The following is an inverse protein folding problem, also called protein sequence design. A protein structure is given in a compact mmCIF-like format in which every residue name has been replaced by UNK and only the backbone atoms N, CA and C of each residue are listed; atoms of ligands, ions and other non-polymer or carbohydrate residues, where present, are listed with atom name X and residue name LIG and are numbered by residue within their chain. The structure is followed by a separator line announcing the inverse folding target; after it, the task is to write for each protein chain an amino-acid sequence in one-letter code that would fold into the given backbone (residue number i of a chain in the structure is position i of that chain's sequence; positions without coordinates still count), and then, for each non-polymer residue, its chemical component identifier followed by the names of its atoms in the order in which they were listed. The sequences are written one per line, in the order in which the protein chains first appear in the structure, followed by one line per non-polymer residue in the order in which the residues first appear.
data_IF_202038056348
#
_entry.id   IF_202038056348
#
_cell.length_a   1.000
_cell.length_b   1.000
_cell.length_c   1.000
_cell.angle_alpha   90.00
_cell.angle_beta   90.00
_cell.angle_gamma   90.00
#
_symmetry.space_group_name_H-M   'P 1'
#
loop_
_entity.id
_entity.type
_entity.pdbx_description
1 polymer ?
#
# COMPACT_ATOMS: atom_id res chain seq x y z
N UNK A 1 -5.67 10.73 -5.36
CA UNK A 1 -4.86 10.07 -4.29
C UNK A 1 -4.13 9.23 -4.52
N UNK A 2 -2.85 9.26 -3.57
CA UNK A 2 -1.32 8.12 -3.84
C UNK A 2 -1.25 7.31 -2.64
N UNK A 3 -0.36 6.18 -3.02
CA UNK A 3 0.03 5.64 -1.90
C UNK A 3 1.44 5.50 -1.56
N UNK A 4 2.20 5.34 -0.63
CA UNK A 4 3.39 5.88 -0.38
C UNK A 4 3.83 4.79 0.95
N UNK A 5 5.03 4.35 0.31
CA UNK A 5 5.86 3.01 0.92
C UNK A 5 7.28 3.03 1.76
N UNK A 6 7.93 3.01 2.90
CA UNK A 6 9.06 2.86 3.40
C UNK A 6 9.33 1.78 3.71
N UNK A 7 10.71 1.25 3.53
CA UNK A 7 10.94 0.30 4.39
C UNK A 7 12.44 0.87 4.90
N UNK A 8 12.58 0.07 6.35
CA UNK A 8 13.96 -0.06 6.93
C UNK A 8 13.51 -0.54 8.44
N UNK A 9 14.41 -0.10 9.05
CA UNK A 9 14.20 -0.62 10.92
C UNK A 9 12.85 -0.04 11.23
N UNK A 10 12.65 -1.41 12.29
CA UNK A 10 11.02 -0.52 13.26
C UNK A 10 11.63 0.63 13.83
N UNK A 11 12.73 0.62 14.54
CA UNK A 11 12.69 2.03 15.34
C UNK A 11 13.02 2.78 14.49
N UNK A 12 13.59 3.23 13.04
CA UNK A 12 13.81 4.08 12.08
C UNK A 12 11.98 4.55 11.93
N UNK A 13 11.03 3.99 11.42
CA UNK A 13 9.69 4.04 10.93
C UNK A 13 8.89 4.56 12.09
N UNK A 14 9.25 3.79 13.24
CA UNK A 14 8.27 4.38 14.24
C UNK A 14 9.02 5.55 14.94
N UNK A 15 9.83 6.36 14.20
CA UNK A 15 10.26 7.57 14.88
C UNK A 15 9.35 8.69 13.53
N UNK A 16 9.35 8.45 12.39
CA UNK A 16 8.80 9.34 11.35
C UNK A 16 6.92 9.04 11.74
N UNK A 17 6.42 7.85 12.40
CA UNK A 17 5.29 7.77 12.64
C UNK A 17 5.12 8.82 14.19
N UNK A 18 5.62 8.58 15.23
CA UNK A 18 5.69 9.24 16.34
C UNK A 18 5.78 11.03 16.01
N UNK A 19 6.65 11.45 14.80
CA UNK A 19 6.67 12.82 14.66
C UNK A 19 5.59 13.41 13.87
N UNK A 20 4.79 12.53 13.39
CA UNK A 20 4.02 13.44 12.48
C UNK A 20 2.78 12.74 12.86
N UNK A 21 2.12 13.26 13.80
CA UNK A 21 0.85 12.28 14.72
C UNK A 21 -0.59 12.77 13.42
N UNK A 22 -0.28 13.93 13.11
CA UNK A 22 -1.70 14.15 12.07
C UNK A 22 -1.59 13.48 10.62
N UNK A 23 -0.82 12.63 10.67
CA UNK A 23 -0.88 11.98 9.43
C UNK A 23 -0.93 10.66 9.91
N UNK A 24 -1.34 9.75 8.93
CA UNK A 24 -2.31 8.45 9.54
C UNK A 24 -1.47 7.02 8.59
N UNK A 25 -0.75 7.01 9.70
CA UNK A 25 0.80 6.37 9.01
C UNK A 25 0.27 5.08 9.64
N UNK A 26 0.52 4.03 8.87
CA UNK A 26 0.12 2.61 9.25
C UNK A 26 1.52 1.75 9.13
N UNK A 27 2.25 1.07 10.52
CA UNK A 27 3.38 0.31 10.15
C UNK A 27 3.15 -1.17 10.75
N UNK A 28 4.22 -1.88 9.90
CA UNK A 28 3.70 -2.64 9.96
C UNK A 28 5.41 -3.56 10.34
N UNK A 29 5.27 -5.59 10.53
CA UNK A 29 6.25 -6.00 10.53
C UNK A 29 6.83 -7.11 9.06
N UNK A 30 7.57 -7.24 8.73
CA UNK A 30 7.63 -8.02 7.22
C UNK A 30 8.82 -8.95 7.83
N UNK A 31 9.47 -10.10 6.88
CA UNK A 31 10.12 -11.12 7.31
C UNK A 31 11.40 -10.59 8.05
N UNK A 32 11.82 -9.85 6.55
CA UNK A 32 13.40 -9.40 6.28
C UNK A 32 13.32 -7.39 6.91
N UNK A 33 12.36 -6.87 7.12
CA UNK A 33 12.20 -5.47 7.47
C UNK A 33 11.36 -5.00 7.87
N UNK A 34 11.02 -3.93 8.63
CA UNK A 34 9.60 -3.30 8.52
C UNK A 34 9.34 -2.22 7.62
N UNK A 35 8.22 -2.14 7.46
CA UNK A 35 6.81 -1.23 6.51
C UNK A 35 6.20 -0.21 6.82
N UNK A 36 6.13 0.82 6.33
CA UNK A 36 5.40 1.84 7.03
C UNK A 36 4.44 2.16 5.57
N UNK A 37 3.31 2.37 5.62
CA UNK A 37 2.54 2.97 4.83
C UNK A 37 1.82 4.46 4.85
N UNK A 38 1.64 5.23 3.89
CA UNK A 38 0.38 6.36 4.04
C UNK A 38 -0.01 6.62 2.64
N UNK A 39 -1.69 6.09 2.74
CA UNK A 39 -2.50 6.75 1.60
C UNK A 39 -2.95 8.02 1.73
N UNK A 40 -2.72 9.10 1.05
CA UNK A 40 -3.11 10.25 1.06
C UNK A 40 -2.68 11.15 -0.14
N UNK A 41 -3.54 12.08 -0.65
CA UNK A 41 -3.69 13.20 -1.65
C UNK A 41 -2.83 14.30 -1.43
N UNK A 42 -2.31 14.12 0.15
CA UNK A 42 -0.90 15.47 0.43
C UNK A 42 0.07 15.09 -0.03
N UNK A 43 1.49 15.81 0.83
CA UNK A 43 2.57 15.47 0.35
C UNK A 43 3.25 14.26 1.10
N UNK A 44 3.25 13.32 1.22
CA UNK A 44 3.37 12.09 2.06
C UNK A 44 4.74 12.87 3.12
N UNK A 45 4.51 12.27 4.05
CA UNK A 45 6.18 12.44 5.87
C UNK A 45 6.89 11.39 4.93
N UNK A 46 6.78 10.49 4.39
CA UNK A 46 7.95 9.27 4.48
C UNK A 46 9.18 9.31 3.66
N UNK A 47 10.44 9.17 3.86
CA UNK A 47 11.34 9.40 3.57
C UNK A 47 11.62 8.30 2.05
N UNK A 48 11.97 8.96 1.12
CA UNK A 48 12.75 8.25 0.51
C UNK A 48 11.28 7.15 0.09
N UNK A 49 10.29 7.61 -0.38
CA UNK A 49 9.11 6.33 -0.70
C UNK A 49 8.98 5.55 -1.76
N UNK A 50 8.47 3.98 -2.19
CA UNK A 50 8.04 4.31 -3.42
C UNK A 50 6.55 4.80 -3.28
N UNK A 51 6.43 5.53 -4.33
CA UNK A 51 5.46 6.06 -4.77
C UNK A 51 4.10 5.39 -5.39
N UNK A 52 3.03 4.92 -5.79
CA UNK A 52 2.25 4.43 -6.23
C UNK A 52 0.63 5.01 -6.61
N UNK A 53 0.17 5.24 -7.44
CA UNK A 53 -1.32 6.00 -7.59
C UNK A 53 -2.26 4.64 -7.81
N UNK A 54 -3.05 5.22 -6.68
CA UNK A 54 -4.40 4.16 -6.29
C UNK A 54 -5.46 3.93 -7.32
N UNK A 55 -5.38 2.95 -8.25
CA UNK A 55 -6.26 2.80 -9.59
C UNK A 55 -7.48 1.87 -9.15
N UNK A 56 -7.92 1.29 -7.97
CA UNK A 56 -8.88 0.58 -7.07
C UNK A 56 -8.67 0.71 -5.77
N UNK A 57 -9.82 0.29 -5.16
CA UNK A 57 -9.61 0.33 -3.58
C UNK A 57 -10.96 -0.15 -2.80
N UNK A 58 -11.04 -0.87 -2.17
CA UNK A 58 -12.24 -1.38 -1.25
C UNK A 58 -11.66 -1.39 0.46
N UNK A 59 -12.38 -0.42 1.48
CA UNK A 59 -11.97 -1.05 2.60
C UNK A 59 -10.74 -0.15 3.07
N UNK A 60 -10.65 0.27 4.31
CA UNK A 60 -9.53 0.75 5.24
C UNK A 60 -8.45 -0.15 5.10
N UNK A 61 -7.38 0.78 5.99
CA UNK A 61 -6.36 -0.04 6.63
C UNK A 61 -6.67 0.32 8.22
N UNK A 62 -6.01 -0.76 8.62
CA UNK A 62 -5.76 -0.62 9.79
C UNK A 62 -4.61 -1.71 10.25
N UNK A 63 -3.83 -1.37 11.17
CA UNK A 63 -2.66 -1.70 12.04
C UNK A 63 -3.08 -2.98 12.73
N UNK A 64 -4.24 -3.70 13.11
CA UNK A 64 -4.62 -4.81 13.31
C UNK A 64 -4.75 -6.21 12.23
N UNK A 65 -4.92 -5.78 11.11
CA UNK A 65 -5.22 -6.28 9.82
C UNK A 65 -3.92 -6.96 9.29
N UNK A 66 -4.19 -8.25 8.97
CA UNK A 66 -2.97 -9.04 8.13
C UNK A 66 -2.97 -8.40 6.43
N UNK A 67 -1.47 -7.99 5.91
CA UNK A 67 -1.33 -7.46 4.81
C UNK A 67 -0.43 -8.36 3.85
N UNK A 68 -0.93 -8.83 2.54
CA UNK A 68 -0.33 -9.33 1.58
C UNK A 68 0.41 -8.55 0.47
N UNK A 69 1.32 -8.31 0.21
CA UNK A 69 1.69 -7.13 -1.40
C UNK A 69 2.23 -8.24 -2.01
N UNK A 70 1.21 -8.41 -3.07
CA UNK A 70 1.87 -8.77 -4.46
C UNK A 70 2.61 -7.82 -5.74
N UNK A 71 3.63 -8.12 -5.36
CA UNK A 71 4.65 -7.57 -6.59
C UNK A 71 4.62 -8.23 -7.85
N UNK A 72 3.71 -7.14 -8.88
CA UNK A 72 4.05 -8.02 -10.10
C UNK A 72 4.74 -7.32 -11.47
N UNK A 73 6.03 -7.83 -12.03
CA UNK A 73 6.90 -7.37 -12.77
C UNK A 73 5.79 -7.42 -14.01
N UNK A 74 6.10 -6.46 -15.23
CA UNK A 74 5.65 -5.96 -16.35
C UNK A 74 6.46 -5.29 -17.54
N UNK A 75 6.73 -5.50 -18.30
CA UNK A 75 7.35 -4.29 -19.31
C UNK A 75 6.45 -3.16 -19.58
N UNK A 76 7.34 -2.00 -19.74
CA UNK A 76 6.42 -0.53 -20.24
C UNK A 76 5.09 -0.88 -21.26
N UNK A 77 6.02 -1.90 -22.44
CA UNK A 77 4.60 -2.52 -23.67
C UNK A 77 3.59 -2.86 -23.10
N UNK A 78 3.38 -3.93 -22.05
CA UNK A 78 2.63 -4.59 -21.30
C UNK A 78 1.68 -4.37 -20.03
N UNK A 79 2.38 -2.54 -19.55
CA UNK A 79 1.90 -2.11 -18.39
C UNK A 79 0.02 -1.84 -18.33
N UNK A 80 -0.04 -1.04 -19.64
CA UNK A 80 -1.69 -0.49 -19.74
C UNK A 80 -2.45 -1.77 -20.09
N UNK A 81 -2.02 -3.08 -20.86
CA UNK A 81 -2.68 -4.10 -20.72
C UNK A 81 -3.14 -5.09 -19.43
N UNK A 82 -1.87 -4.27 -18.78
CA UNK A 82 -2.20 -6.05 -17.69
C UNK A 82 -3.17 -4.78 -16.62
N UNK A 83 -2.83 -3.56 -16.60
CA UNK A 83 -3.69 -2.64 -15.55
C UNK A 83 -5.30 -2.88 -16.02
N UNK A 84 -5.54 -2.90 -17.26
CA UNK A 84 -6.74 -2.99 -17.82
C UNK A 84 -7.40 -4.13 -17.26
N UNK A 85 -6.54 -5.55 -17.47
CA UNK A 85 -7.03 -6.74 -17.17
C UNK A 85 -7.41 -7.15 -15.57
N UNK A 86 -6.36 -6.10 -14.74
CA UNK A 86 -6.28 -6.53 -13.46
C UNK A 86 -7.95 -5.26 -12.62
N UNK A 87 -7.99 -4.13 -13.30
CA UNK A 87 -9.15 -3.81 -12.94
C UNK A 87 -10.94 -4.63 -13.73
N UNK A 88 -10.88 -5.09 -14.28
CA UNK A 88 -11.67 -5.82 -15.33
C UNK A 88 -11.93 -7.22 -14.04
N UNK A 89 -10.97 -7.41 -13.72
CA UNK A 89 -10.94 -9.15 -12.91
C UNK A 89 -11.50 -9.17 -11.75
N UNK A 90 -11.96 -7.40 -11.04
CA UNK A 90 -13.10 -7.14 -10.34
C UNK A 90 -13.04 -8.53 -9.23
N UNK A 91 -12.35 -9.27 -8.20
CA UNK A 91 -12.52 -10.30 -7.29
C UNK A 91 -13.85 -9.86 -6.45
N UNK A 92 -14.56 -11.22 -6.22
CA UNK A 92 -15.87 -10.74 -5.53
C UNK A 92 -15.08 -11.13 -3.54
N UNK A 93 -14.90 -9.71 -3.72
CA UNK A 93 -13.85 -9.68 -2.12
C UNK A 93 -15.05 -9.72 -1.12
N UNK A 94 -16.22 -9.65 -0.87
CA UNK A 94 -16.83 -9.71 -0.11
C UNK A 94 -17.94 -11.13 0.17
N UNK A 95 -17.42 -11.94 -1.02
CA UNK A 95 -17.64 -13.71 -0.91
C UNK A 95 -16.52 -14.46 0.22
N UNK A 96 -15.51 -13.78 0.33
CA UNK A 96 -14.36 -14.51 1.36
C UNK A 96 -13.96 -14.12 2.69
N UNK A 97 -14.73 -14.80 3.81
CA UNK A 97 -14.85 -14.78 4.88
C UNK A 97 -13.37 -14.36 5.59
N UNK A 98 -13.10 -12.87 6.06
CA UNK A 98 -11.72 -12.74 6.68
C UNK A 98 -11.19 -11.80 5.63
N UNK A 99 -11.91 -11.37 4.19
CA UNK A 99 -11.69 -10.10 3.76
C UNK A 99 -12.17 -8.67 4.15
N UNK A 100 -11.16 -7.44 4.53
CA UNK A 100 -11.16 -6.37 4.76
C UNK A 100 -10.83 -5.01 4.30
N UNK A 101 -9.73 -5.29 3.06
CA UNK A 101 -9.24 -4.39 2.30
C UNK A 101 -8.43 -4.77 1.07
N UNK A 102 -8.55 -3.91 -0.53
CA UNK A 102 -7.83 -3.98 -1.22
C UNK A 102 -7.41 -3.04 -2.12
N UNK A 103 -6.36 -3.05 -2.75
CA UNK A 103 -5.85 -1.87 -3.32
C UNK A 103 -5.17 -2.54 -4.40
N UNK A 104 -5.38 -1.96 -5.86
CA UNK A 104 -4.40 -1.80 -7.29
C UNK A 104 -3.63 -0.34 -6.88
N UNK A 105 -2.87 -0.80 -7.09
CA UNK A 105 -1.56 0.55 -7.30
C UNK A 105 -0.88 0.08 -8.87
N UNK A 106 -0.45 1.59 -9.24
CA UNK A 106 0.07 1.96 -10.34
C UNK A 106 1.27 2.65 -9.95
N UNK A 107 2.65 1.49 -9.91
CA UNK A 107 4.14 2.62 -9.83
C UNK A 107 4.08 3.81 -11.03
#
# INVERSE_FOLDING_TARGET
MNLYTSYGTYGFLNQIKLNNPDHDLFQFSASDTSVILEETEDKSVLKHPSSYNVLYQVGEFNENHFYCALFIPSSEDHSNQLEKKLLHLGAPFDSFAGFKSYRLLNP
#
